data_IF_177585207867
#
_entry.id   IF_177585207867
#
_cell.length_a   1.000
_cell.length_b   1.000
_cell.length_c   1.000
_cell.angle_alpha   90.00
_cell.angle_beta   90.00
_cell.angle_gamma   90.00
#
_symmetry.space_group_name_H-M   'P 1'
#
loop_
_entity.id
_entity.type
_entity.pdbx_description
1 polymer ?
#
# COMPACT_ATOMS: atom_id res chain seq x y z
N UNK A 1 -14.07 -2.25 15.20
CA UNK A 1 -13.70 -2.30 13.63
C UNK A 1 -12.12 -1.89 13.88
N UNK A 2 -11.60 -2.59 12.73
CA UNK A 2 -9.94 -1.92 12.83
C UNK A 2 -10.46 -1.33 11.43
N UNK A 3 -9.60 0.42 11.31
CA UNK A 3 -9.15 0.82 10.12
C UNK A 3 -8.47 -0.03 9.32
N UNK A 4 -9.29 -0.03 8.08
CA UNK A 4 -7.82 -0.93 7.08
C UNK A 4 -8.31 -0.49 5.66
N UNK A 5 -6.49 -0.36 4.88
CA UNK A 5 -6.69 -0.08 3.53
C UNK A 5 -6.14 -0.82 2.95
N UNK A 6 -6.46 -0.97 1.61
CA UNK A 6 -5.01 -1.73 0.59
C UNK A 6 -4.52 -0.65 -0.41
N UNK A 7 -3.03 -0.77 -0.02
CA UNK A 7 -2.21 -0.53 -1.05
C UNK A 7 -1.69 -1.79 -2.07
N UNK A 8 -1.90 -0.78 -3.57
CA UNK A 8 -1.24 -2.11 -4.48
C UNK A 8 -0.59 -1.18 -5.39
N UNK A 9 0.63 -2.17 -6.19
CA UNK A 9 1.10 -2.05 -7.28
C UNK A 9 0.73 -2.18 -8.13
N UNK A 10 1.30 -1.47 -9.73
CA UNK A 10 0.51 -2.07 -11.13
C UNK A 10 1.44 -3.44 -11.60
N UNK A 11 0.71 -4.38 -11.80
CA UNK A 11 1.19 -5.72 -12.36
C UNK A 11 0.51 -5.99 -13.34
N UNK A 12 0.90 -6.59 -14.25
CA UNK A 12 0.51 -7.51 -15.69
C UNK A 12 0.21 -8.37 -15.23
N UNK A 13 -0.54 -9.77 -15.73
CA UNK A 13 -1.15 -10.96 -15.72
C UNK A 13 -1.32 -11.28 -13.92
N UNK A 14 -1.74 -10.36 -12.84
CA UNK A 14 -2.19 -10.85 -11.85
C UNK A 14 -3.14 -12.35 -11.81
N UNK A 15 -2.97 -13.31 -11.34
CA UNK A 15 -3.39 -14.48 -11.19
C UNK A 15 -2.59 -15.39 -12.49
N UNK A 16 -1.66 -15.30 -12.78
CA UNK A 16 -1.02 -16.30 -14.17
C UNK A 16 0.31 -16.88 -13.49
N UNK A 17 0.99 -18.18 -14.01
CA UNK A 17 1.86 -19.02 -14.16
C UNK A 17 3.22 -17.58 -14.02
N UNK A 18 2.82 -16.78 -14.82
CA UNK A 18 3.85 -15.62 -14.77
C UNK A 18 3.50 -14.44 -14.56
N UNK A 19 3.90 -13.45 -13.79
CA UNK A 19 3.65 -12.08 -13.71
C UNK A 19 4.66 -11.76 -13.79
N UNK A 20 4.40 -9.69 -14.03
CA UNK A 20 5.47 -9.06 -14.51
C UNK A 20 5.04 -7.65 -13.94
N UNK A 21 5.93 -6.84 -12.84
CA UNK A 21 6.11 -5.62 -12.07
C UNK A 21 7.09 -4.78 -12.91
N UNK A 22 7.20 -3.31 -12.47
CA UNK A 22 8.18 -2.24 -12.82
C UNK A 22 9.05 -2.85 -11.31
N UNK A 23 10.23 -3.15 -11.79
CA UNK A 23 11.24 -2.75 -10.79
C UNK A 23 11.15 -0.96 -9.59
N UNK A 24 10.81 -0.43 -10.28
CA UNK A 24 10.78 1.28 -9.54
C UNK A 24 9.54 1.37 -9.08
N UNK A 25 8.56 0.78 -9.08
CA UNK A 25 7.09 0.49 -8.84
C UNK A 25 7.38 0.02 -7.54
N UNK A 26 7.89 -1.37 -7.54
CA UNK A 26 8.21 -1.88 -6.09
C UNK A 26 9.04 -0.78 -5.12
N UNK A 27 10.00 -0.82 -5.68
CA UNK A 27 11.20 0.71 -5.03
C UNK A 27 10.65 1.35 -4.44
N UNK A 28 9.11 2.24 -5.08
CA UNK A 28 8.34 3.27 -4.53
C UNK A 28 7.53 2.82 -3.55
N UNK A 29 6.65 1.26 -4.06
CA UNK A 29 5.64 0.99 -3.30
C UNK A 29 6.56 1.01 -1.68
N UNK A 30 7.95 0.59 -1.35
CA UNK A 30 8.36 0.23 -0.34
C UNK A 30 8.77 1.16 0.72
N UNK A 31 9.40 2.56 -0.06
CA UNK A 31 9.47 3.89 0.65
C UNK A 31 8.34 4.25 0.60
N UNK A 32 7.10 4.16 0.40
CA UNK A 32 5.66 4.65 0.34
C UNK A 32 5.39 3.83 1.88
N UNK A 33 5.23 2.84 1.89
CA UNK A 33 5.40 1.89 3.33
C UNK A 33 6.16 2.31 4.32
N UNK A 34 7.43 2.30 4.23
CA UNK A 34 8.36 2.35 5.05
C UNK A 34 8.20 4.14 5.60
N UNK A 35 8.13 5.12 5.06
CA UNK A 35 7.56 6.27 5.18
C UNK A 35 6.43 6.62 6.35
N UNK A 36 5.30 5.70 5.48
CA UNK A 36 4.05 5.71 6.28
C UNK A 36 4.13 5.45 7.76
N UNK A 37 4.67 4.02 8.31
CA UNK A 37 5.30 3.59 9.59
C UNK A 37 5.75 4.70 10.04
N UNK A 38 7.15 5.21 9.53
CA UNK A 38 7.87 6.35 10.42
C UNK A 38 6.96 7.45 10.31
N UNK A 39 6.51 8.10 9.99
CA UNK A 39 5.20 9.04 10.04
C UNK A 39 3.96 8.82 11.02
N UNK A 40 3.93 7.64 11.39
CA UNK A 40 2.75 7.16 13.00
C UNK A 40 3.04 7.91 13.54
N UNK A 41 2.17 8.37 14.98
CA UNK A 41 2.39 9.28 15.99
C UNK A 41 1.14 8.64 16.75
N UNK A 42 0.92 8.58 17.82
CA UNK A 42 -0.42 8.54 19.12
C UNK A 42 -1.44 8.97 18.75
N UNK A 43 -1.55 10.36 18.14
CA UNK A 43 -2.02 11.61 17.75
C UNK A 43 -2.96 10.80 16.46
N UNK A 44 -2.47 9.63 15.45
CA UNK A 44 -3.05 9.75 14.70
C UNK A 44 -4.16 9.24 14.60
N UNK A 45 -5.36 9.82 13.82
CA UNK A 45 -7.01 8.68 13.69
C UNK A 45 -7.29 8.51 12.38
N UNK A 46 -7.48 7.20 12.46
CA UNK A 46 -8.41 6.71 11.13
C UNK A 46 -9.88 6.40 11.07
N UNK A 47 -10.40 7.23 10.76
CA UNK A 47 -11.77 7.05 10.21
C UNK A 47 -12.36 6.93 8.83
N UNK A 48 -12.86 6.08 8.74
CA UNK A 48 -13.65 5.70 7.11
C UNK A 48 -14.83 6.18 7.27
N UNK A 49 -15.24 7.45 6.63
CA UNK A 49 -16.83 8.39 5.90
C UNK A 49 -16.85 7.33 4.56
N UNK A 50 -18.16 6.17 5.56
CA UNK A 50 -19.03 5.43 4.74
C UNK A 50 -20.36 6.42 4.61
N UNK A 51 -20.46 6.88 3.58
CA UNK A 51 -21.22 7.70 3.19
C UNK A 51 -22.84 6.77 2.81
#
# INVERSE_FOLDING_TARGET
GVPSALVSLPLRCMHSVVETAHLDDVKHTIDLLTEFVLSLSEKDEFSQFIK
#
